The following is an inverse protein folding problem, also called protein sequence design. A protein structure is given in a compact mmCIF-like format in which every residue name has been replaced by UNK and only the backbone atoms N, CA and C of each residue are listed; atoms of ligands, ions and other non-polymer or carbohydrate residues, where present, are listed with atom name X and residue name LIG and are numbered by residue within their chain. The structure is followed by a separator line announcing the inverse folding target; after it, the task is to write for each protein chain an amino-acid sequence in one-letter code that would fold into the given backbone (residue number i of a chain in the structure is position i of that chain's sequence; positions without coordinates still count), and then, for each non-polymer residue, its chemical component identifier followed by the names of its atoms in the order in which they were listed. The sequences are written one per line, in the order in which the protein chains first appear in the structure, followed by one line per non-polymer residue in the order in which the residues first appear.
data_IF_754515089870
#
_entry.id   IF_754515089870
#
_cell.length_a   1.000
_cell.length_b   1.000
_cell.length_c   1.000
_cell.angle_alpha   90.00
_cell.angle_beta   90.00
_cell.angle_gamma   90.00
#
_symmetry.space_group_name_H-M   'P 1'
#
loop_
_entity.id
_entity.type
_entity.pdbx_description
1 polymer ?
#
# COMPACT_ATOMS: atom_id res chain seq x y z
N UNK A 1 -4.44 15.02 3.15
CA UNK A 1 -3.06 15.44 3.35
C UNK A 1 -2.81 13.45 2.58
N UNK A 2 -2.50 13.32 1.58
CA UNK A 2 -2.08 11.90 1.03
C UNK A 2 -1.20 11.06 1.80
N UNK A 3 -1.67 9.76 2.04
CA UNK A 3 -1.07 8.74 2.94
C UNK A 3 -0.10 8.29 2.34
N UNK A 4 0.81 7.89 3.58
CA UNK A 4 2.27 7.71 2.98
C UNK A 4 2.33 5.97 2.60
N UNK A 5 1.19 5.56 1.43
CA UNK A 5 1.58 4.00 0.31
C UNK A 5 1.58 3.99 -0.46
N UNK A 6 2.03 4.89 -0.83
CA UNK A 6 2.50 5.31 -2.70
C UNK A 6 4.09 4.20 -2.85
N UNK A 7 4.35 3.59 -3.84
CA UNK A 7 5.70 2.62 -3.75
C UNK A 7 6.33 3.37 -5.25
N UNK A 8 7.14 3.68 -5.01
CA UNK A 8 8.11 3.99 -6.01
C UNK A 8 8.83 2.78 -6.89
N UNK A 9 8.96 3.17 -8.23
CA UNK A 9 10.15 2.14 -8.73
C UNK A 9 11.27 1.22 -7.79
N UNK A 10 11.71 2.17 -6.68
CA UNK A 10 12.81 1.43 -6.38
C UNK A 10 12.16 0.90 -5.37
N UNK A 11 10.67 0.69 -4.72
CA UNK A 11 10.39 0.10 -3.48
C UNK A 11 10.24 0.85 -2.17
N UNK A 12 10.24 2.21 -2.51
CA UNK A 12 10.31 2.76 -1.27
C UNK A 12 8.77 3.51 -1.29
N UNK A 13 8.09 3.81 0.03
CA UNK A 13 6.97 3.71 0.56
C UNK A 13 6.56 5.06 0.59
N UNK A 14 6.19 6.21 -0.04
CA UNK A 14 6.07 7.74 0.11
C UNK A 14 4.49 7.85 0.40
N UNK A 15 4.44 9.82 0.40
CA UNK A 15 3.04 10.00 0.64
C UNK A 15 3.02 10.88 -0.88
N UNK A 16 2.56 10.17 -1.90
CA UNK A 16 2.92 10.52 -3.29
C UNK A 16 1.16 11.16 -3.52
N UNK A 17 0.75 12.44 -4.34
CA UNK A 17 -0.51 12.48 -4.48
C UNK A 17 -1.20 11.64 -6.05
N UNK A 18 -0.21 10.22 -6.37
CA UNK A 18 -0.51 9.66 -7.75
C UNK A 18 -1.49 8.27 -6.74
N UNK A 19 -2.67 8.24 -7.87
CA UNK A 19 -3.56 6.96 -7.35
C UNK A 19 -3.12 5.59 -7.69
N UNK A 20 -1.87 5.34 -8.58
CA UNK A 20 -1.31 4.22 -9.12
C UNK A 20 -2.32 3.19 -9.94
N UNK A 21 -2.33 2.47 -10.83
CA UNK A 21 -2.67 1.52 -11.35
C UNK A 21 -2.65 0.01 -11.09
N UNK A 22 -2.12 -0.40 -10.01
CA UNK A 22 -1.92 -1.15 -9.38
C UNK A 22 -2.18 -1.36 -7.75
N UNK A 23 -2.79 -1.70 -6.80
CA UNK A 23 -2.75 -2.27 -5.57
C UNK A 23 -2.02 -3.53 -4.64
N UNK A 24 -1.37 -3.14 -3.64
CA UNK A 24 -0.86 -4.74 -3.47
C UNK A 24 -0.29 -4.46 -2.09
N UNK A 25 0.34 -5.63 -1.36
CA UNK A 25 0.52 -5.28 0.37
C UNK A 25 1.91 -5.94 0.08
N UNK A 26 2.65 -5.74 1.56
CA UNK A 26 3.95 -6.32 2.06
C UNK A 26 3.18 -6.73 3.26
N UNK A 27 2.75 -7.31 4.13
CA UNK A 27 2.43 -7.12 5.48
C UNK A 27 1.72 -6.23 6.15
N UNK A 28 1.19 -5.85 7.13
CA UNK A 28 1.24 -4.72 8.48
C UNK A 28 2.19 -3.83 8.33
N UNK A 29 2.15 -2.63 7.81
CA UNK A 29 3.42 -2.00 8.21
C UNK A 29 3.04 -0.80 8.98
N UNK A 30 1.87 -0.52 8.68
CA UNK A 30 1.40 0.56 9.53
C UNK A 30 1.09 0.79 11.22
N UNK A 31 1.27 2.13 11.76
CA UNK A 31 0.71 2.02 13.49
C UNK A 31 -0.81 2.16 13.16
N UNK A 32 -1.34 2.66 14.77
CA UNK A 32 -2.63 2.98 14.48
C UNK A 32 -2.65 4.06 13.57
N UNK A 33 -2.10 5.22 13.99
CA UNK A 33 -1.77 6.47 13.73
C UNK A 33 -1.93 6.60 12.04
N UNK A 34 -1.48 5.50 11.09
CA UNK A 34 -1.10 4.98 9.76
C UNK A 34 0.12 5.50 9.60
N UNK A 35 0.74 5.76 10.43
CA UNK A 35 2.95 6.16 10.04
C UNK A 35 3.30 4.51 9.67
N UNK A 36 4.08 5.04 9.00
CA UNK A 36 5.06 3.65 7.95
C UNK A 36 6.23 3.63 8.99
N UNK A 37 6.13 2.03 10.08
CA UNK A 37 6.80 1.76 10.85
C UNK A 37 7.94 0.28 10.46
N UNK A 38 7.66 0.20 9.27
CA UNK A 38 8.74 -1.52 8.88
C UNK A 38 8.26 -0.90 7.18
N UNK A 39 9.74 -1.11 6.31
CA UNK A 39 9.96 -1.72 5.01
C UNK A 39 8.99 -2.60 4.73
N UNK A 40 9.31 -3.74 5.35
CA UNK A 40 7.95 -5.17 4.65
C UNK A 40 7.71 -6.11 6.43
N UNK A 41 6.53 -6.89 5.79
CA UNK A 41 6.73 -7.67 6.97
C UNK A 41 7.25 -9.56 6.24
N UNK A 42 6.54 -9.03 4.66
CA UNK A 42 7.16 -10.62 3.97
C UNK A 42 8.02 -10.21 2.75
N UNK A 43 8.41 -10.40 2.29
CA UNK A 43 9.61 -10.32 1.79
C UNK A 43 9.05 -10.32 -0.19
N UNK A 44 8.19 -10.96 -0.05
CA UNK A 44 7.07 -11.44 -1.49
C UNK A 44 6.16 -9.83 -1.84
N UNK A 45 6.29 -9.62 -3.01
CA UNK A 45 4.93 -8.32 -3.54
C UNK A 45 4.21 -8.89 -3.64
N UNK A 46 2.82 -8.85 -4.00
CA UNK A 46 1.67 -9.40 -3.94
C UNK A 46 1.15 -7.84 -4.62
N UNK A 47 0.98 -8.19 -5.86
CA UNK A 47 -0.02 -7.00 -6.72
C UNK A 47 -1.33 -7.87 -6.76
N UNK A 48 -2.40 -6.47 -7.10
CA UNK A 48 -3.49 -7.08 -7.43
C UNK A 48 -4.35 -5.72 -7.73
N UNK A 49 -5.36 -6.46 -8.46
CA UNK A 49 -6.80 -4.90 -9.76
C UNK A 49 -6.86 -4.27 -8.44
N UNK A 50 -6.93 -2.81 -8.54
CA UNK A 50 -7.93 -1.92 -8.07
C UNK A 50 -8.83 -2.07 -7.68
N UNK A 51 -9.81 -2.25 -8.74
CA UNK A 51 -11.36 -2.93 -8.82
C UNK A 51 -11.45 -4.40 -8.48
N UNK A 52 -12.05 -4.90 -8.13
CA UNK A 52 -12.06 -6.47 -7.61
C UNK A 52 -13.98 -6.72 -7.14
N UNK A 53 -14.60 -7.31 -7.88
CA UNK A 53 -16.38 -7.73 -7.44
C UNK A 53 -16.91 -6.01 -6.53
N UNK A 54 -16.71 -4.90 -6.99
CA UNK A 54 -17.40 -3.39 -6.21
C UNK A 54 -16.51 -3.72 -4.70
N UNK A 55 -15.76 -4.35 -4.18
CA UNK A 55 -15.13 -4.47 -2.80
C UNK A 55 -14.55 -3.41 -2.45
N UNK A 56 -14.71 -2.82 -1.38
CA UNK A 56 -14.34 -1.40 -0.78
C UNK A 56 -13.91 -1.67 0.73
N UNK A 57 -12.96 -1.25 1.00
CA UNK A 57 -12.12 -1.66 2.14
C UNK A 57 -12.14 -0.37 2.36
N UNK A 58 -11.35 -0.15 4.08
CA UNK A 58 -11.05 1.38 4.84
C UNK A 58 -9.56 0.74 4.45
N UNK A 59 -8.64 2.19 3.79
CA UNK A 59 -7.21 2.25 3.89
C UNK A 59 -6.39 2.50 5.08
N UNK A 60 -5.43 1.67 5.04
CA UNK A 60 -4.51 1.69 6.62
C UNK A 60 -5.63 1.11 8.15
N UNK A 61 -6.36 0.50 8.18
CA UNK A 61 -6.61 0.40 9.27
C UNK A 61 -6.31 -0.45 10.20
N UNK A 62 -5.86 -0.35 11.00
CA UNK A 62 -4.79 -0.83 12.27
C UNK A 62 -5.13 -2.34 12.41
N UNK A 63 -4.04 -2.50 12.53
CA UNK A 63 -3.86 -4.59 12.88
C UNK A 63 -4.49 -5.22 11.41
N UNK A 64 -4.56 -4.05 10.12
CA UNK A 64 -4.83 -5.08 8.59
C UNK A 64 -3.55 -4.66 8.06
N UNK A 65 -3.58 -5.39 6.96
CA UNK A 65 -2.13 -4.86 5.56
C UNK A 65 -2.26 -3.65 4.98
N UNK A 66 -1.17 -3.39 5.21
CA UNK A 66 -1.00 -1.75 4.52
C UNK A 66 -1.60 -2.19 2.80
N UNK A 67 -2.28 -1.38 2.31
CA UNK A 67 -2.93 -1.12 0.80
C UNK A 67 -1.68 -0.26 0.43
N UNK A 68 -1.07 -0.63 -0.60
CA UNK A 68 0.22 0.41 -1.12
C UNK A 68 -0.18 0.12 -2.77
N UNK A 69 -0.06 0.95 -3.58
CA UNK A 69 -0.29 2.05 -4.34
C UNK A 69 0.56 2.12 -5.45
N UNK A 70 0.88 1.60 -6.25
CA UNK A 70 2.62 1.13 -7.54
C UNK A 70 2.06 1.91 -8.60
N UNK A 71 2.40 2.69 -9.40
CA UNK A 71 2.18 3.18 -10.71
C UNK A 71 2.40 3.01 -11.73
N UNK A 72 3.12 1.48 -11.73
CA UNK A 72 3.48 0.87 -12.94
C UNK A 72 3.78 -0.75 -12.29
N UNK A 73 3.78 -1.74 -13.12
CA UNK A 73 3.81 -3.40 -12.81
C UNK A 73 4.86 -3.53 -11.40
N UNK A 74 5.75 -2.84 -10.93
CA UNK A 74 6.93 -2.63 -9.98
C UNK A 74 7.36 -4.15 -10.20
#
# INVERSE_FOLDING_TARGET
MTRQNRVTPFGEIAALPLRGQFMGNRGILHDARGEIIRPYQSKAWIICVLAFKGRRLPLMQPGHYTQLFFFDEA
#
